data_IF_962476772433
#
_entry.id   IF_962476772433
#
_cell.length_a   1.000
_cell.length_b   1.000
_cell.length_c   1.000
_cell.angle_alpha   90.00
_cell.angle_beta   90.00
_cell.angle_gamma   90.00
#
_symmetry.space_group_name_H-M   'P 1'
#
loop_
_entity.id
_entity.type
_entity.pdbx_description
1 polymer ?
#
# COMPACT_ATOMS: atom_id res chain seq x y z
N UNK A 1 -18.33 -4.09 -9.98
CA UNK A 1 -17.87 -4.25 -8.84
C UNK A 1 -16.42 -4.15 -9.21
N UNK A 2 -15.43 -3.54 -7.82
CA UNK A 2 -14.66 -3.21 -8.01
C UNK A 2 -13.52 -4.67 -7.96
N UNK A 3 -12.26 -4.87 -8.24
CA UNK A 3 -11.44 -5.82 -8.40
C UNK A 3 -9.67 -5.39 -8.42
N UNK A 4 -9.55 -5.89 -7.66
CA UNK A 4 -7.85 -5.50 -7.25
C UNK A 4 -7.09 -6.54 -7.29
N UNK A 5 -6.17 -6.61 -8.18
CA UNK A 5 -5.23 -7.56 -8.07
C UNK A 5 -3.24 -7.08 -7.72
N UNK A 6 -3.23 -7.89 -6.60
CA UNK A 6 -2.42 -7.38 -5.43
C UNK A 6 -1.74 -8.92 -5.01
N UNK A 7 -1.08 -8.79 -4.31
CA UNK A 7 -0.63 -9.58 -2.90
C UNK A 7 -1.05 -9.41 -1.59
N UNK A 8 -1.72 -10.67 -0.73
CA UNK A 8 -2.70 -10.59 0.23
C UNK A 8 -1.27 -10.17 1.58
N UNK A 9 -1.70 -9.56 2.39
CA UNK A 9 -0.28 -9.39 3.36
C UNK A 9 -1.33 -10.48 4.26
N UNK A 10 -0.47 -11.73 4.09
CA UNK A 10 -1.00 -12.97 5.68
C UNK A 10 -1.11 -12.64 6.66
N UNK A 11 -1.62 -13.08 7.63
CA UNK A 11 -1.59 -12.22 9.28
C UNK A 11 -0.07 -13.13 9.98
N UNK A 12 -0.51 -14.70 10.02
CA UNK A 12 0.92 -15.49 10.52
C UNK A 12 2.20 -14.92 9.93
N UNK A 13 2.43 -14.68 8.59
CA UNK A 13 3.65 -13.99 7.62
C UNK A 13 3.75 -12.92 8.49
N UNK A 14 2.72 -11.87 8.62
CA UNK A 14 3.23 -10.28 9.02
C UNK A 14 3.65 -10.39 10.58
N UNK A 15 3.26 -11.55 11.35
CA UNK A 15 3.78 -11.20 12.62
C UNK A 15 5.12 -12.10 12.75
N UNK A 16 5.39 -13.22 11.81
CA UNK A 16 6.48 -13.76 11.75
C UNK A 16 7.32 -12.21 11.51
N UNK A 17 7.00 -11.42 10.38
CA UNK A 17 8.12 -10.77 9.97
C UNK A 17 8.41 -9.57 11.01
N UNK A 18 7.60 -9.25 11.76
CA UNK A 18 7.31 -7.97 12.65
C UNK A 18 8.07 -8.33 13.60
N UNK A 19 8.25 -9.93 14.61
CA UNK A 19 8.68 -10.01 15.12
C UNK A 19 10.32 -10.27 15.07
N UNK A 20 10.90 -10.89 13.79
CA UNK A 20 11.71 -10.75 12.91
C UNK A 20 12.84 -9.60 13.23
N UNK A 21 12.08 -8.74 12.79
CA UNK A 21 12.35 -7.56 12.48
C UNK A 21 12.44 -6.52 13.91
N UNK A 22 12.09 -7.26 15.10
CA UNK A 22 11.94 -6.26 16.69
C UNK A 22 10.77 -5.25 16.05
N UNK A 23 9.85 -5.11 15.53
CA UNK A 23 9.05 -3.56 15.14
C UNK A 23 8.19 -3.02 16.02
N UNK A 24 8.23 -3.83 17.32
CA UNK A 24 7.44 -3.78 18.42
C UNK A 24 8.20 -3.94 19.85
N UNK A 25 7.57 -3.13 20.62
CA UNK A 25 8.46 -3.71 21.72
C UNK A 25 8.68 -4.98 22.37
N UNK A 26 10.07 -5.12 22.98
CA UNK A 26 10.13 -6.78 22.79
C UNK A 26 9.05 -7.45 24.16
N UNK A 27 8.44 -8.15 23.88
CA UNK A 27 7.65 -9.03 24.99
C UNK A 27 6.27 -8.86 24.34
N UNK A 28 6.08 -8.02 22.64
CA UNK A 28 4.12 -8.09 22.41
C UNK A 28 4.20 -8.97 21.78
N UNK A 29 2.93 -9.49 21.93
CA UNK A 29 2.11 -10.41 21.43
C UNK A 29 0.63 -10.43 20.86
N UNK A 30 0.36 -9.02 20.57
CA UNK A 30 -0.79 -8.43 20.16
C UNK A 30 -0.42 -8.62 18.93
N UNK A 31 -1.52 -9.46 17.86
CA UNK A 31 -1.45 -9.66 17.06
C UNK A 31 -1.94 -8.31 15.76
N UNK A 32 -2.63 -7.70 16.03
CA UNK A 32 -3.19 -6.72 15.43
C UNK A 32 -1.99 -5.62 15.09
N UNK A 33 -1.26 -5.48 16.61
CA UNK A 33 0.11 -4.24 16.48
C UNK A 33 0.87 -5.24 15.58
N UNK A 34 0.95 -5.99 15.51
CA UNK A 34 2.58 -6.48 15.14
C UNK A 34 2.42 -6.39 13.20
N UNK A 35 0.74 -7.02 12.90
CA UNK A 35 0.40 -6.52 11.90
C UNK A 35 0.14 -5.58 10.97
N UNK A 36 -0.14 -4.51 11.92
CA UNK A 36 -0.07 -3.11 11.37
C UNK A 36 1.42 -2.52 11.47
N UNK A 37 2.24 -3.04 12.25
CA UNK A 37 3.98 -2.83 12.59
C UNK A 37 4.54 -2.90 10.97
N UNK A 38 4.39 -4.38 10.99
CA UNK A 38 4.54 -5.03 9.75
C UNK A 38 4.16 -4.73 8.50
N UNK A 39 2.87 -4.07 8.27
CA UNK A 39 2.22 -3.09 7.39
C UNK A 39 3.11 -2.07 7.17
N UNK A 40 3.17 -1.63 7.92
CA UNK A 40 4.11 0.33 8.06
C UNK A 40 5.15 0.00 8.07
N UNK A 41 6.29 -1.12 8.23
CA UNK A 41 7.67 -0.89 7.79
C UNK A 41 7.57 -1.41 6.56
N UNK A 42 7.11 -2.18 5.93
CA UNK A 42 6.78 -2.94 4.26
C UNK A 42 6.34 -1.80 3.28
N UNK A 43 5.58 -0.58 3.74
CA UNK A 43 5.22 0.30 3.09
C UNK A 43 6.32 1.44 2.80
N UNK A 44 6.73 2.14 4.02
CA UNK A 44 7.78 2.61 4.42
C UNK A 44 9.12 1.68 3.37
N UNK A 45 9.45 0.41 3.55
CA UNK A 45 10.85 -0.01 2.79
C UNK A 45 10.38 0.33 1.39
N UNK A 46 9.06 0.49 0.88
CA UNK A 46 8.83 -0.01 -0.59
C UNK A 46 9.15 1.39 -1.39
N UNK A 47 9.28 2.46 -0.46
CA UNK A 47 10.18 3.58 -0.74
C UNK A 47 9.02 4.70 -1.92
N UNK A 48 7.61 4.08 -2.26
CA UNK A 48 6.75 4.79 -2.93
C UNK A 48 5.55 5.07 -2.23
N UNK A 49 4.92 6.31 -2.44
CA UNK A 49 3.58 6.67 -1.67
C UNK A 49 2.50 5.71 -1.47
N UNK A 50 2.05 5.88 -0.59
CA UNK A 50 0.55 4.47 -0.14
C UNK A 50 -0.38 4.91 -1.78
N UNK A 51 -0.61 5.51 -1.91
CA UNK A 51 -1.05 6.02 -2.87
C UNK A 51 -1.01 4.84 -5.01
N UNK A 52 0.37 4.70 -5.04
CA UNK A 52 0.79 4.08 -5.96
C UNK A 52 0.85 2.04 -5.61
N UNK A 53 0.82 2.04 -4.69
CA UNK A 53 0.55 0.73 -4.17
C UNK A 53 -0.54 0.58 -2.77
N UNK A 54 -1.55 1.00 -2.78
CA UNK A 54 -2.50 0.95 -1.84
C UNK A 54 -2.54 -0.19 -1.22
N UNK A 55 -2.73 -0.33 0.23
CA UNK A 55 -3.13 -1.59 1.10
C UNK A 55 -5.08 -1.62 0.75
N UNK A 56 -5.36 -2.35 0.30
CA UNK A 56 -6.96 -2.50 0.51
C UNK A 56 -7.67 -3.61 1.15
N UNK A 57 -8.48 -3.35 1.82
CA UNK A 57 -9.69 -4.65 1.96
C UNK A 57 -10.23 -4.98 1.25
N UNK A 58 -9.91 -6.44 0.69
CA UNK A 58 -10.20 -7.41 -0.27
C UNK A 58 -11.07 -8.56 0.39
N UNK A 59 -12.18 -9.40 -0.20
CA UNK A 59 -12.64 -10.50 -0.24
C UNK A 59 -11.57 -11.58 -0.77
N UNK A 60 -11.24 -12.68 -0.65
CA UNK A 60 -10.89 -13.61 -0.95
C UNK A 60 -11.62 -15.30 -0.61
N UNK A 61 -12.84 -14.69 -1.43
CA UNK A 61 -13.76 -15.91 -1.28
C UNK A 61 -14.72 -15.12 -0.20
N UNK A 62 -14.62 -15.80 1.21
CA UNK A 62 -15.18 -16.12 2.45
C UNK A 62 -14.51 -15.17 3.14
N UNK A 63 -12.73 -14.85 3.08
CA UNK A 63 -12.15 -14.18 3.88
C UNK A 63 -11.28 -13.00 3.57
N UNK A 64 -11.72 -11.86 4.78
CA UNK A 64 -11.04 -10.49 4.05
C UNK A 64 -9.82 -10.58 4.32
N UNK A 65 -9.27 -10.12 3.40
CA UNK A 65 -7.56 -9.66 3.48
C UNK A 65 -6.75 -8.39 3.64
N UNK A 66 -5.86 -8.17 3.81
CA UNK A 66 -5.25 -6.97 3.58
C UNK A 66 -4.16 -6.93 1.91
N UNK A 67 -4.49 -6.23 0.63
CA UNK A 67 -4.06 -6.71 -0.29
C UNK A 67 -3.27 -5.76 -0.56
N UNK A 68 -2.06 -5.68 -0.63
CA UNK A 68 -1.05 -4.44 -1.48
C UNK A 68 -1.79 -4.64 -3.17
N UNK A 69 -2.50 -3.73 -3.05
CA UNK A 69 -3.03 -3.63 -4.81
C UNK A 69 -2.30 -3.28 -5.94
N UNK A 70 -1.49 -3.75 -7.03
CA UNK A 70 -0.87 -3.40 -7.84
C UNK A 70 -1.48 -2.82 -9.33
N UNK A 71 -3.06 -3.23 -8.66
CA UNK A 71 -4.19 -2.71 -9.90
C UNK A 71 -5.85 -3.00 -9.11
N UNK A 72 -6.08 -1.56 -9.63
CA UNK A 72 -7.76 -2.07 -9.31
C UNK A 72 -8.31 -1.95 -10.67
N UNK A 73 -9.42 -2.60 -10.59
CA UNK A 73 -10.16 -2.54 -12.00
C UNK A 73 -11.83 -2.12 -11.42
N UNK A 74 -11.95 -1.07 -11.66
CA UNK A 74 -13.45 -0.50 -11.07
C UNK A 74 -14.73 -0.83 -11.75
N UNK A 75 -14.20 -1.97 -12.87
CA UNK A 75 -15.50 -1.56 -14.11
C UNK A 75 -15.50 -3.15 -14.42
N UNK A 76 -14.68 -4.18 -13.96
CA UNK A 76 -15.27 -5.14 -13.90
C UNK A 76 -16.29 -6.17 -13.42
N UNK A 77 -16.77 -6.78 -13.94
CA UNK A 77 -17.86 -7.58 -13.64
C UNK A 77 -17.85 -8.70 -12.37
N UNK A 78 -16.77 -9.25 -12.92
CA UNK A 78 -16.12 -10.20 -12.22
C UNK A 78 -14.91 -10.52 -12.41
N UNK A 79 -14.12 -11.72 -11.31
CA UNK A 79 -12.67 -11.82 -11.73
C UNK A 79 -11.98 -11.97 -12.84
N UNK A 80 -12.80 -12.98 -13.56
CA UNK A 80 -12.46 -13.46 -15.08
C UNK A 80 -12.63 -12.60 -15.81
N UNK A 81 -13.77 -11.17 -15.45
CA UNK A 81 -13.15 -10.11 -16.69
C UNK A 81 -12.56 -9.11 -16.43
N UNK A 82 -11.77 -9.05 -14.91
CA UNK A 82 -11.21 -7.86 -14.95
C UNK A 82 -10.18 -7.65 -15.58
N UNK A 83 -9.42 -7.08 -16.18
CA UNK A 83 -8.14 -6.30 -17.07
C UNK A 83 -7.54 -5.62 -16.63
N UNK A 84 -6.30 -5.93 -16.60
CA UNK A 84 -4.96 -5.17 -16.37
C UNK A 84 -4.59 -3.89 -17.13
N UNK A 85 -4.48 -2.89 -16.46
CA UNK A 85 -3.59 -2.14 -17.46
C UNK A 85 -2.11 -1.69 -16.96
N UNK A 86 -1.02 -2.18 -18.24
CA UNK A 86 -0.17 -2.12 -17.77
C UNK A 86 0.37 -0.45 -17.75
N UNK A 87 0.06 0.00 -18.20
CA UNK A 87 0.39 1.68 -18.13
C UNK A 87 -0.10 2.19 -16.52
N UNK A 88 -0.97 1.54 -15.87
CA UNK A 88 -1.40 2.11 -14.86
C UNK A 88 -0.61 0.75 -13.36
N UNK A 89 0.22 0.05 -13.91
CA UNK A 89 0.58 -0.89 -12.76
C UNK A 89 1.93 0.40 -12.02
N UNK A 90 2.14 -0.03 -10.90
CA UNK A 90 3.29 0.49 -10.44
C UNK A 90 4.81 0.06 -11.63
N UNK A 91 5.75 0.76 -11.45
CA UNK A 91 7.05 0.24 -11.78
C UNK A 91 7.30 -0.98 -11.64
N UNK A 92 8.01 -1.70 -12.51
CA UNK A 92 8.22 -3.10 -12.02
C UNK A 92 8.93 -3.63 -11.17
N UNK A 93 9.98 -2.79 -10.81
CA UNK A 93 10.87 -2.84 -9.76
C UNK A 93 10.34 -2.84 -8.37
N UNK A 94 9.43 -1.70 -8.31
CA UNK A 94 8.51 -1.51 -7.44
C UNK A 94 7.83 -3.28 -7.15
N UNK A 95 6.91 -3.22 -7.96
CA UNK A 95 5.97 -4.27 -8.02
C UNK A 95 6.93 -5.69 -7.62
N UNK A 96 8.13 -6.19 -7.80
CA UNK A 96 8.97 -6.69 -8.11
C UNK A 96 9.77 -7.20 -6.37
N UNK A 97 9.88 -5.57 -5.89
CA UNK A 97 10.75 -5.18 -4.64
C UNK A 97 9.49 -5.89 -3.56
N UNK A 98 8.48 -5.59 -4.09
CA UNK A 98 7.26 -5.94 -2.82
C UNK A 98 6.94 -7.30 -3.01
N UNK A 99 7.16 -8.31 -3.61
CA UNK A 99 7.16 -10.08 -3.93
C UNK A 99 7.89 -10.18 -3.22
N UNK A 100 9.65 -9.77 -3.28
CA UNK A 100 10.80 -10.41 -2.73
C UNK A 100 10.57 -10.17 -1.38
N UNK A 101 9.58 -8.89 -0.86
CA UNK A 101 9.24 -8.42 0.65
C UNK A 101 8.20 -9.13 1.52
N UNK A 102 7.57 -9.91 0.43
CA UNK A 102 6.01 -10.37 0.99
C UNK A 102 6.71 -12.25 1.15
N UNK A 103 7.58 -12.48 0.82
CA UNK A 103 8.41 -13.88 0.61
C UNK A 103 7.31 -14.46 -0.39
N UNK A 104 6.88 -13.96 -1.33
CA UNK A 104 5.55 -14.48 -2.13
C UNK A 104 6.11 -15.29 -3.09
N UNK A 105 5.93 -16.57 -3.60
CA UNK A 105 6.14 -17.11 -4.57
C UNK A 105 5.65 -17.35 -6.26
N UNK A 106 4.02 -17.16 -5.35
CA UNK A 106 3.01 -16.78 -6.29
C UNK A 106 2.90 -15.48 -7.05
N UNK A 107 2.08 -15.90 -8.85
CA UNK A 107 1.89 -14.60 -8.94
C UNK A 107 0.98 -13.92 -8.24
N UNK A 108 0.66 -12.69 -8.51
CA UNK A 108 -0.24 -11.50 -7.93
C UNK A 108 -2.34 -12.28 -8.63
N UNK A 109 -2.45 -12.06 -7.75
CA UNK A 109 -4.43 -13.08 -8.27
C UNK A 109 -5.35 -11.35 -8.00
N UNK A 110 -6.15 -11.71 -8.72
CA UNK A 110 -7.56 -10.99 -8.32
C UNK A 110 -8.63 -11.13 -7.15
N UNK A 111 -8.41 -10.22 -6.00
CA UNK A 111 -9.63 -10.02 -5.21
C UNK A 111 -10.88 -9.08 -5.76
N UNK A 112 -11.67 -9.40 -5.02
CA UNK A 112 -12.82 -8.67 -4.91
C UNK A 112 -12.81 -7.28 -3.66
N UNK A 113 -12.90 -6.19 -4.02
CA UNK A 113 -12.65 -4.96 -3.49
C UNK A 113 -13.98 -5.26 -2.44
N UNK A 114 -13.87 -4.94 -0.96
CA UNK A 114 -15.02 -4.99 0.03
C UNK A 114 -15.46 -3.40 0.05
N UNK A 115 -15.09 -2.82 -0.89
CA UNK A 115 -15.67 -1.64 -1.29
C UNK A 115 -15.84 -0.86 -0.02
N UNK A 116 -14.85 -0.37 1.01
CA UNK A 116 -14.55 0.11 2.20
C UNK A 116 -15.86 0.15 3.15
N UNK A 117 -16.72 -0.46 3.01
CA UNK A 117 -17.83 -0.66 3.88
C UNK A 117 -17.34 -0.34 5.53
N UNK A 118 -17.52 0.87 6.13
CA UNK A 118 -17.15 1.28 7.16
C UNK A 118 -17.71 0.23 8.41
N UNK A 119 -16.66 -0.69 8.82
CA UNK A 119 -17.24 -1.42 9.92
C UNK A 119 -18.33 -0.94 10.71
N UNK A 120 -18.88 -1.51 11.13
CA UNK A 120 -20.45 -0.79 11.69
C UNK A 120 -21.33 0.22 11.55
N UNK A 121 -22.25 0.65 9.80
CA UNK A 121 -22.83 1.26 9.69
C UNK A 121 -24.60 0.17 9.73
N UNK A 122 -24.64 -0.10 11.61
CA UNK A 122 -25.30 -1.11 12.01
C UNK A 122 -25.69 0.35 13.15
N UNK A 123 -25.32 1.52 13.36
CA UNK A 123 -26.11 2.15 13.92
C UNK A 123 -27.12 2.53 13.63
N UNK A 124 -28.13 1.80 13.72
CA UNK A 124 -29.65 2.09 13.97
C UNK A 124 -29.70 3.66 14.14
N UNK A 125 -30.89 4.61 13.32
CA UNK A 125 -31.33 5.76 13.42
C UNK A 125 -32.21 5.58 14.42
N UNK A 126 -31.46 6.10 15.42
CA UNK A 126 -32.55 6.48 16.68
C UNK A 126 -32.34 8.41 16.30
N UNK A 127 -33.12 8.66 15.89
CA UNK A 127 -34.05 10.07 15.31
C UNK A 127 -33.82 10.27 17.64
N UNK A 128 -32.72 11.10 17.99
CA UNK A 128 -33.08 11.49 19.18
C UNK A 128 -32.42 13.09 18.41
N UNK A 129 -33.64 13.35 18.66
CA UNK A 129 -33.75 15.55 18.33
C UNK A 129 -33.27 15.84 19.55
N UNK A 130 -32.22 16.35 20.10
CA UNK A 130 -32.76 17.18 20.82
C UNK A 130 -31.72 18.64 20.90
N UNK A 131 -32.09 19.46 20.17
CA UNK A 131 -31.81 21.07 19.74
C UNK A 131 -31.18 21.36 20.59
N UNK A 132 -29.95 22.06 20.85
CA UNK A 132 -29.21 23.36 21.28
C UNK A 132 -28.26 24.02 20.65
N UNK A 133 -29.01 25.34 20.25
CA UNK A 133 -28.86 26.53 20.50
C UNK A 133 -26.73 26.68 20.75
N UNK A 134 -25.86 26.98 19.65
CA UNK A 134 -24.91 27.77 19.82
C UNK A 134 -24.65 28.42 18.80
N UNK A 135 -24.56 29.91 19.00
CA UNK A 135 -24.42 31.20 18.38
C UNK A 135 -22.82 30.99 17.73
N UNK A 136 -22.89 31.86 16.78
CA UNK A 136 -21.85 32.39 15.85
C UNK A 136 -20.66 32.82 16.56
N UNK A 137 -19.24 32.31 15.94
CA UNK A 137 -18.85 34.28 15.51
C UNK A 137 -17.56 33.53 15.01
N UNK A 138 -17.78 34.68 13.81
CA UNK A 138 -16.68 35.07 13.03
C UNK A 138 -15.54 35.83 13.62
N UNK A 139 -14.49 35.48 13.23
CA UNK A 139 -12.96 36.33 12.88
C UNK A 139 -11.62 35.58 12.14
N UNK A 140 -11.80 36.47 10.73
CA UNK A 140 -10.46 36.17 9.66
C UNK A 140 -10.12 37.93 10.78
N UNK A 141 -8.69 38.33 10.38
CA UNK A 141 -8.17 38.91 9.43
C UNK A 141 -6.84 38.28 8.85
N UNK A 142 -6.85 38.71 7.63
CA UNK A 142 -5.73 38.71 6.91
C UNK A 142 -4.79 39.48 7.15
N UNK A 143 -3.08 39.55 7.15
CA UNK A 143 -2.26 40.03 7.03
C UNK A 143 -1.01 39.46 6.26
N UNK A 144 -0.60 40.09 5.12
CA UNK A 144 0.59 40.05 4.25
C UNK A 144 1.96 40.84 4.59
N UNK A 145 2.39 39.92 4.49
CA UNK A 145 4.11 40.62 4.41
C UNK A 145 5.05 40.09 3.71
N UNK A 146 5.26 40.74 2.10
CA UNK A 146 6.17 40.56 1.99
C UNK A 146 7.78 40.77 2.67
N UNK A 147 8.67 40.53 2.14
CA UNK A 147 9.95 40.76 1.88
C UNK A 147 11.33 39.27 1.29
N UNK A 148 11.94 39.69 0.34
CA UNK A 148 12.93 39.73 -0.09
C UNK A 148 14.62 38.94 1.23
N UNK A 149 14.61 37.93 0.58
CA UNK A 149 15.95 37.33 0.51
C UNK A 149 16.71 36.66 -0.70
N UNK A 150 17.63 37.46 -1.53
CA UNK A 150 18.59 37.18 -2.39
C UNK A 150 19.61 37.06 -1.74
N UNK A 151 20.39 35.53 -2.07
CA UNK A 151 21.66 35.36 -2.08
C UNK A 151 22.31 34.38 -2.61
N UNK A 152 23.01 34.23 -3.63
CA UNK A 152 23.88 33.25 -3.86
C UNK A 152 24.81 32.38 -3.55
N UNK A 153 25.19 31.37 -4.06
CA UNK A 153 26.41 30.57 -3.82
C UNK A 153 26.53 29.37 -4.76
N UNK A 154 26.98 29.61 -5.81
CA UNK A 154 27.96 28.61 -6.49
C UNK A 154 29.15 27.61 -5.58
N UNK A 155 29.41 26.80 -6.41
CA UNK A 155 30.33 25.90 -5.94
C UNK A 155 30.46 24.67 -6.18
N UNK A 156 30.65 24.11 -7.89
CA UNK A 156 31.39 22.87 -8.25
C UNK A 156 31.81 21.89 -6.71
N UNK A 157 31.75 20.45 -7.99
CA UNK A 157 33.26 19.54 -7.57
C UNK A 157 32.54 17.87 -7.84
N UNK A 158 32.59 17.43 -9.28
CA UNK A 158 33.03 15.91 -9.54
C UNK A 158 32.89 14.80 -9.03
N UNK A 159 32.62 13.87 -9.30
CA UNK A 159 33.82 12.61 -9.86
C UNK A 159 33.72 11.64 -8.36
N UNK A 160 33.71 10.44 -8.15
CA UNK A 160 34.04 9.40 -9.73
C UNK A 160 33.15 8.27 -9.68
N UNK A 161 32.77 6.83 -9.86
CA UNK A 161 32.54 5.85 -9.78
C UNK A 161 33.61 4.78 -8.74
N UNK A 162 32.90 4.00 -8.29
CA UNK A 162 34.04 2.70 -8.41
C UNK A 162 32.90 1.73 -7.78
N UNK A 163 32.78 0.68 -9.13
CA UNK A 163 32.12 -0.81 -8.79
C UNK A 163 33.11 -1.35 -8.17
N UNK A 164 32.68 -2.74 -7.37
CA UNK A 164 32.47 -3.91 -7.49
C UNK A 164 32.23 -4.82 -6.55
N UNK A 165 31.16 -5.65 -6.69
CA UNK A 165 31.15 -6.56 -5.58
C UNK A 165 29.65 -7.16 -5.07
N UNK A 166 28.60 -7.60 -6.08
CA UNK A 166 27.42 -8.49 -5.16
C UNK A 166 28.19 -9.79 -5.84
N UNK A 167 27.94 -10.82 -4.45
CA UNK A 167 27.47 -11.87 -5.46
C UNK A 167 26.38 -12.40 -6.13
N UNK A 168 26.76 -13.21 -7.07
CA UNK A 168 25.55 -14.06 -7.63
C UNK A 168 25.29 -14.89 -6.57
N UNK A 169 23.94 -14.61 -6.62
CA UNK A 169 22.73 -15.74 -6.34
C UNK A 169 21.64 -15.89 -7.38
N UNK A 170 21.67 -17.07 -8.08
CA UNK A 170 21.23 -18.25 -8.64
C UNK A 170 19.56 -17.67 -8.97
N UNK A 171 19.28 -17.09 -10.55
CA UNK A 171 18.39 -18.07 -11.30
C UNK A 171 17.06 -18.39 -11.05
N UNK A 172 15.88 -17.20 -10.53
CA UNK A 172 14.72 -17.76 -11.02
C UNK A 172 14.16 -16.29 -11.45
N UNK A 173 14.27 -16.26 -12.84
CA UNK A 173 13.85 -14.76 -13.73
C UNK A 173 12.37 -14.81 -13.30
N UNK A 174 11.90 -13.68 -12.51
CA UNK A 174 10.27 -12.96 -12.48
C UNK A 174 10.00 -12.32 -13.76
N UNK A 175 10.00 -12.49 -14.82
CA UNK A 175 9.79 -11.92 -15.83
C UNK A 175 8.55 -12.43 -16.00
N UNK A 176 8.60 -13.89 -15.77
CA UNK A 176 7.99 -14.99 -16.22
C UNK A 176 6.69 -14.99 -14.96
N UNK A 177 6.55 -14.50 -13.96
CA UNK A 177 5.76 -14.25 -12.88
C UNK A 177 4.51 -13.61 -13.04
N UNK A 178 5.45 -12.31 -13.81
CA UNK A 178 4.19 -11.17 -14.09
C UNK A 178 3.22 -11.21 -15.40
N UNK A 179 4.49 -12.19 -16.27
CA UNK A 179 3.66 -12.98 -17.52
C UNK A 179 2.67 -13.59 -17.60
N UNK A 180 3.10 -14.51 -16.46
CA UNK A 180 1.76 -15.32 -16.31
C UNK A 180 0.69 -15.35 -16.17
N UNK A 181 0.37 -13.94 -15.06
CA UNK A 181 -0.77 -13.12 -15.17
C UNK A 181 -1.67 -12.63 -16.08
N UNK A 182 -1.04 -12.99 -16.94
CA UNK A 182 -1.62 -12.55 -18.45
C UNK A 182 -2.40 -13.89 -19.30
N UNK A 183 -1.40 -15.26 -19.30
CA UNK A 183 -1.96 -15.91 -19.71
C UNK A 183 -3.26 -17.23 -19.63
N UNK A 184 -3.94 -16.54 -18.97
CA UNK A 184 -5.39 -17.22 -18.99
C UNK A 184 -6.30 -16.45 -19.71
N UNK A 185 -6.25 -16.99 -20.95
CA UNK A 185 -7.46 -17.02 -22.35
C UNK A 185 -8.75 -18.34 -21.56
#
# INVERSE_FOLDING_TARGET
>A
MTWVLGWPLEIDWAVKYAKKRNLCKEGTEDIEQLYHAAGFDITRRLGVPPEDVPVLACWDNYDLKAVYALYVDKKARSADKARMRLSKMPPKRVAFKLGCMLGVDEAPKWYEYDGGRPYGSDYSDSDSSEDEDSTSTESEPDSPTSDHHDQMADSVAERAHDADATPRTSKLEIPELVDKAVQTE
#
